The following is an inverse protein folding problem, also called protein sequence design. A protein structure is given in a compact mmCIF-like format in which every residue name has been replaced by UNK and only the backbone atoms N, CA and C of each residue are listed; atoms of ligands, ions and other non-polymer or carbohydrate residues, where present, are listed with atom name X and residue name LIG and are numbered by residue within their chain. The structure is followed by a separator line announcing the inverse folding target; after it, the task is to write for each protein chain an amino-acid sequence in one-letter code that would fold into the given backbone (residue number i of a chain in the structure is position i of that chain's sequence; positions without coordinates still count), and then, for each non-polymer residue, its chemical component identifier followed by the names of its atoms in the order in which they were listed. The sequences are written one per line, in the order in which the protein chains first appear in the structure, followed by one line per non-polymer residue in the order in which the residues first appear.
data_IF_300291600171
#
_entry.id   IF_300291600171
#
_cell.length_a   1.000
_cell.length_b   1.000
_cell.length_c   1.000
_cell.angle_alpha   90.00
_cell.angle_beta   90.00
_cell.angle_gamma   90.00
#
_symmetry.space_group_name_H-M   'P 1'
#
loop_
_entity.id
_entity.type
_entity.pdbx_description
1 polymer ?
#
# COMPACT_ATOMS: atom_id res chain seq x y z
N UNK A 1 -25.45 -0.98 21.59
CA UNK A 1 -24.18 -1.15 21.14
C UNK A 1 -23.51 -1.68 22.71
N UNK A 2 -22.31 -2.84 22.29
CA UNK A 2 -21.91 -2.98 23.53
C UNK A 2 -20.89 -1.86 24.14
N UNK A 3 -20.74 -1.40 25.35
CA UNK A 3 -20.15 -0.21 25.66
C UNK A 3 -18.70 -0.20 25.36
N UNK A 4 -17.99 0.85 24.76
CA UNK A 4 -16.08 0.78 24.85
C UNK A 4 -15.41 0.31 26.13
N UNK A 5 -14.81 -0.45 26.36
CA UNK A 5 -13.81 -0.56 27.32
C UNK A 5 -13.66 0.94 28.06
N UNK A 6 -13.95 0.80 29.46
CA UNK A 6 -12.75 1.47 30.17
C UNK A 6 -11.32 1.53 30.32
N UNK A 7 -10.78 2.47 30.39
CA UNK A 7 -8.88 2.42 30.45
C UNK A 7 -8.43 3.80 31.43
N UNK A 8 -7.47 3.76 31.80
CA UNK A 8 -7.21 4.51 33.37
C UNK A 8 -7.92 4.93 34.73
N UNK A 9 -7.47 6.13 34.99
CA UNK A 9 -7.22 5.96 36.64
C UNK A 9 -8.89 5.59 36.96
N UNK A 10 -9.52 5.38 38.29
CA UNK A 10 -10.49 5.45 38.83
C UNK A 10 -11.23 6.69 38.79
N UNK A 11 -10.77 7.77 38.93
CA UNK A 11 -11.50 8.97 39.37
C UNK A 11 -11.60 9.67 37.59
N UNK A 12 -10.72 9.13 36.84
CA UNK A 12 -11.09 9.86 35.48
C UNK A 12 -10.96 8.95 34.24
N UNK A 13 -12.06 7.90 34.37
CA UNK A 13 -11.56 6.61 33.24
C UNK A 13 -12.41 6.87 31.75
N UNK A 14 -11.12 6.91 31.06
CA UNK A 14 -11.30 7.37 29.43
C UNK A 14 -11.44 5.86 28.81
N UNK A 15 -12.34 6.04 27.72
CA UNK A 15 -12.45 5.51 26.65
C UNK A 15 -12.73 5.76 25.33
N UNK A 16 -12.67 4.79 24.52
CA UNK A 16 -13.11 5.36 22.70
C UNK A 16 -14.57 5.48 22.51
N UNK A 17 -14.69 6.67 21.69
CA UNK A 17 -15.44 7.33 21.86
C UNK A 17 -15.96 7.33 19.98
N UNK A 18 -17.26 6.86 19.93
CA UNK A 18 -17.85 6.48 18.45
C UNK A 18 -18.13 7.71 17.65
N UNK A 19 -18.10 8.95 18.58
CA UNK A 19 -18.44 10.34 18.09
C UNK A 19 -17.18 10.16 16.94
N UNK A 20 -15.88 9.66 17.39
CA UNK A 20 -14.54 10.27 16.40
C UNK A 20 -14.92 9.34 14.62
N UNK A 21 -15.32 8.10 14.60
CA UNK A 21 -15.64 7.78 13.73
C UNK A 21 -16.12 8.60 12.43
N UNK A 22 -17.00 9.69 12.64
CA UNK A 22 -17.58 10.33 11.95
C UNK A 22 -16.89 11.93 11.88
N UNK A 23 -15.71 12.32 12.47
CA UNK A 23 -14.57 13.17 11.99
C UNK A 23 -13.50 12.43 11.44
N UNK A 24 -13.13 11.31 12.19
CA UNK A 24 -11.77 10.64 11.10
C UNK A 24 -12.31 9.42 10.73
N UNK A 25 -12.15 9.48 9.60
CA UNK A 25 -12.72 8.78 8.39
C UNK A 25 -11.78 7.14 8.21
N UNK A 26 -10.58 7.96 8.59
CA UNK A 26 -9.46 6.95 8.30
C UNK A 26 -9.21 5.92 9.71
N UNK A 27 -9.90 6.38 11.00
CA UNK A 27 -9.51 5.51 12.13
C UNK A 27 -10.94 4.39 11.82
N UNK A 28 -10.17 3.07 12.72
CA UNK A 28 -10.49 1.66 12.67
C UNK A 28 -10.09 1.66 14.65
N UNK A 29 -10.96 0.88 14.99
CA UNK A 29 -11.08 0.34 16.29
C UNK A 29 -10.85 -1.10 16.74
N UNK A 30 -10.35 -1.70 17.25
CA UNK A 30 -10.03 -3.34 17.52
C UNK A 30 -10.00 -3.31 18.77
N UNK A 31 -11.62 -4.41 19.03
CA UNK A 31 -11.94 -4.61 20.42
C UNK A 31 -11.37 -5.70 21.11
N UNK A 32 -10.28 -6.30 20.42
CA UNK A 32 -9.31 -7.04 20.79
C UNK A 32 -8.35 -6.42 21.82
N UNK A 33 -8.00 -5.54 21.07
CA UNK A 33 -6.80 -4.80 21.56
C UNK A 33 -7.25 -3.77 22.44
N UNK A 34 -8.43 -3.08 22.62
CA UNK A 34 -8.64 -1.91 23.08
C UNK A 34 -8.16 -0.40 22.42
N UNK A 35 -7.54 -0.69 21.01
CA UNK A 35 -6.68 0.25 20.11
C UNK A 35 -7.24 0.90 18.70
N UNK A 36 -6.93 2.11 19.01
CA UNK A 36 -6.95 2.60 17.99
C UNK A 36 -6.12 2.31 16.55
N UNK A 37 -6.42 2.20 15.20
CA UNK A 37 -5.54 1.71 14.33
C UNK A 37 -5.70 2.99 13.30
N UNK A 38 -4.59 3.20 11.99
CA UNK A 38 -5.56 3.61 10.84
C UNK A 38 -4.92 2.75 9.99
N UNK A 39 -6.22 2.40 8.82
CA UNK A 39 -6.37 1.06 8.08
C UNK A 39 -4.97 1.40 6.68
N UNK A 40 -5.41 2.50 6.24
CA UNK A 40 -4.44 3.17 4.95
C UNK A 40 -2.84 2.92 5.30
N UNK A 41 -2.51 3.76 6.88
CA UNK A 41 -1.36 3.47 7.28
C UNK A 41 -0.72 2.55 7.51
N UNK A 42 -1.59 1.33 8.13
CA UNK A 42 -1.15 -0.17 8.56
C UNK A 42 -0.94 -0.86 7.25
N UNK A 43 -1.93 -0.58 5.96
CA UNK A 43 -1.34 -1.25 4.57
C UNK A 43 0.07 -0.93 4.01
N UNK A 44 0.29 1.10 3.92
CA UNK A 44 1.26 0.67 3.13
C UNK A 44 2.56 1.88 3.71
N UNK A 45 2.58 1.63 4.82
CA UNK A 45 3.51 2.06 5.99
C UNK A 45 4.75 0.96 5.51
N UNK A 46 5.64 1.49 4.92
CA UNK A 46 6.87 0.40 5.19
C UNK A 46 7.48 0.84 6.26
N UNK A 47 8.32 -0.25 6.72
CA UNK A 47 8.52 0.24 8.05
C UNK A 47 9.68 0.57 8.32
N UNK A 48 9.25 2.00 9.04
CA UNK A 48 9.71 2.97 9.11
C UNK A 48 11.26 3.10 10.19
N UNK A 49 12.51 2.49 9.15
CA UNK A 49 13.67 2.21 10.03
C UNK A 49 14.12 3.57 11.35
N UNK A 50 13.23 3.78 12.45
CA UNK A 50 13.83 4.83 13.30
C UNK A 50 13.37 5.99 13.59
N UNK A 51 12.18 6.57 13.35
CA UNK A 51 11.11 7.09 14.00
C UNK A 51 10.74 6.95 14.87
N UNK A 52 10.64 7.09 16.04
CA UNK A 52 9.85 7.02 17.35
C UNK A 52 8.48 6.63 17.18
N UNK A 53 7.67 6.08 17.31
CA UNK A 53 6.02 6.21 17.10
C UNK A 53 5.31 6.55 15.77
N UNK A 54 6.17 6.22 14.84
CA UNK A 54 5.32 6.37 13.48
C UNK A 54 4.73 5.06 13.59
N UNK A 55 5.05 4.02 14.31
CA UNK A 55 4.16 2.49 14.42
C UNK A 55 2.82 2.47 15.17
N UNK A 56 2.68 4.01 16.01
CA UNK A 56 1.59 3.74 17.17
C UNK A 56 -0.12 3.84 16.36
N UNK A 57 0.11 4.15 15.08
CA UNK A 57 -1.55 3.82 14.89
C UNK A 57 -1.43 2.87 14.10
N UNK A 58 -0.85 1.97 13.58
CA UNK A 58 0.09 0.77 12.43
C UNK A 58 0.59 -0.58 13.65
N UNK A 59 1.31 -0.88 13.90
CA UNK A 59 1.57 -1.88 14.83
C UNK A 59 1.20 -1.71 16.42
N UNK A 60 1.50 -0.80 16.85
CA UNK A 60 1.05 -0.66 18.14
C UNK A 60 -0.50 -0.69 18.56
N UNK A 61 -0.87 0.34 18.04
CA UNK A 61 -2.66 0.74 18.49
C UNK A 61 -2.41 1.81 19.33
N UNK A 62 -2.93 3.11 18.86
CA UNK A 62 -3.20 3.81 19.41
C UNK A 62 -4.24 4.11 20.83
N UNK A 63 -4.03 3.92 22.31
CA UNK A 63 -4.90 3.68 23.64
C UNK A 63 -5.17 4.98 24.27
N UNK A 64 -4.00 6.27 24.12
CA UNK A 64 -3.67 7.05 24.51
C UNK A 64 -4.72 8.06 24.40
N UNK A 65 -6.27 7.82 24.92
CA UNK A 65 -7.31 8.76 24.81
C UNK A 65 -7.34 10.21 25.31
N UNK A 66 -6.62 10.91 26.65
CA UNK A 66 -6.37 12.00 26.97
C UNK A 66 -5.96 12.87 25.80
N UNK A 67 -4.99 12.54 25.01
CA UNK A 67 -4.89 12.83 24.29
C UNK A 67 -5.36 13.20 22.89
N UNK A 68 -7.01 13.07 22.85
CA UNK A 68 -7.94 13.25 21.79
C UNK A 68 -8.39 14.91 21.92
N UNK A 69 -8.75 14.64 23.58
CA UNK A 69 -9.48 16.47 23.42
C UNK A 69 -8.66 17.33 24.10
N UNK A 70 -7.36 17.15 24.38
CA UNK A 70 -5.90 18.12 24.44
C UNK A 70 -5.81 19.52 23.00
N UNK A 71 -5.05 20.33 23.86
CA UNK A 71 -4.91 21.71 22.51
C UNK A 71 -4.02 21.02 21.46
N UNK A 72 -3.44 19.73 21.80
CA UNK A 72 -2.72 18.87 20.34
C UNK A 72 -3.45 17.98 20.50
N UNK A 73 -4.55 17.31 19.46
CA UNK A 73 -4.85 16.11 19.72
C UNK A 73 -3.94 14.77 18.82
N UNK A 74 -3.73 13.84 19.10
CA UNK A 74 -3.34 13.02 18.55
C UNK A 74 -3.88 12.26 17.23
N UNK A 75 -4.74 12.59 17.07
CA UNK A 75 -5.19 12.38 15.81
C UNK A 75 -4.94 13.39 14.36
N UNK A 76 -5.36 14.43 15.07
CA UNK A 76 -4.83 15.84 13.77
C UNK A 76 -3.56 15.48 13.63
N UNK A 77 -2.80 15.54 14.81
CA UNK A 77 -1.62 15.08 14.82
C UNK A 77 -0.84 14.03 14.18
N UNK A 78 -1.40 13.01 13.86
CA UNK A 78 -1.47 12.32 13.09
C UNK A 78 -1.14 12.00 11.39
N UNK A 79 -2.33 13.11 11.40
CA UNK A 79 -3.13 13.29 9.84
C UNK A 79 -1.72 14.24 9.55
N UNK A 80 -1.17 14.98 10.01
CA UNK A 80 -0.08 16.27 9.53
C UNK A 80 -1.18 17.35 9.81
N UNK A 81 -0.18 18.09 9.30
CA UNK A 81 -0.58 19.68 9.12
C UNK A 81 -0.50 19.97 7.63
N UNK A 82 -0.50 19.57 6.68
CA UNK A 82 -0.77 19.52 5.11
C UNK A 82 -1.18 18.18 4.17
N UNK A 83 -0.76 18.08 2.90
CA UNK A 83 -1.14 16.71 2.36
C UNK A 83 -0.04 16.20 1.82
N UNK A 84 0.69 16.59 1.97
CA UNK A 84 2.39 15.87 2.08
C UNK A 84 2.65 15.37 3.04
N UNK A 85 1.80 15.11 4.18
CA UNK A 85 2.03 14.36 5.37
C UNK A 85 2.22 12.88 5.09
N UNK A 86 2.85 12.25 5.79
CA UNK A 86 2.79 10.56 5.54
C UNK A 86 1.07 10.02 5.28
N UNK A 87 1.09 10.28 6.61
CA UNK A 87 -0.64 10.17 6.40
C UNK A 87 -1.83 10.28 5.10
N UNK A 88 -1.40 11.50 4.77
CA UNK A 88 -2.18 11.89 3.78
C UNK A 88 -1.40 11.31 2.09
N UNK A 89 -0.07 10.55 2.51
CA UNK A 89 0.34 9.98 1.18
C UNK A 89 -0.05 8.60 1.29
N UNK A 90 -0.17 7.91 2.61
CA UNK A 90 -1.05 6.75 2.28
C UNK A 90 -2.18 6.68 1.99
N UNK A 91 -3.18 7.57 2.44
CA UNK A 91 -4.80 7.27 2.48
C UNK A 91 -4.94 7.49 0.84
N UNK A 92 -3.96 8.83 0.07
CA UNK A 92 -4.01 8.96 -1.42
C UNK A 92 -3.62 7.47 -2.31
N UNK A 93 -2.88 7.02 -1.60
CA UNK A 93 -2.23 5.19 -1.85
C UNK A 93 -3.63 4.18 -2.00
N UNK A 94 -4.27 4.62 -0.68
CA UNK A 94 -5.47 4.03 -0.78
C UNK A 94 -6.84 4.09 -1.89
N UNK A 95 -6.64 5.51 -1.47
CA UNK A 95 -7.77 5.66 -2.99
C UNK A 95 -7.90 5.44 -4.31
N UNK A 96 -5.84 5.32 -4.83
CA UNK A 96 -5.51 4.87 -5.82
C UNK A 96 -5.54 3.30 -5.74
N UNK A 97 -5.39 2.50 -5.00
CA UNK A 97 -5.50 1.07 -5.04
C UNK A 97 -6.93 0.64 -4.99
N UNK A 98 -7.99 1.42 -4.38
CA UNK A 98 -9.10 1.25 -4.22
C UNK A 98 -9.93 1.53 -5.54
N UNK A 99 -8.87 2.18 -6.51
CA UNK A 99 -9.49 2.76 -8.19
C UNK A 99 -9.04 1.38 -8.58
N UNK A 100 -10.54 0.50 -9.06
CA UNK A 100 -10.34 -0.32 -9.85
C UNK A 100 -10.23 -0.04 -10.98
N UNK A 101 -10.01 0.74 -12.14
CA UNK A 101 -9.98 1.45 -13.20
C UNK A 101 -8.56 0.74 -13.64
N UNK A 102 -7.38 0.95 -12.73
CA UNK A 102 -6.29 0.23 -12.80
C UNK A 102 -5.34 -1.06 -12.30
N UNK A 103 -6.91 -1.75 -12.25
CA UNK A 103 -6.37 -3.32 -11.64
C UNK A 103 -6.31 -4.30 -12.92
N UNK A 104 -5.16 -4.86 -12.78
CA UNK A 104 -4.85 -6.01 -14.02
C UNK A 104 -5.56 -7.06 -14.47
N UNK A 105 -6.93 -7.20 -13.90
CA UNK A 105 -7.80 -7.59 -13.73
C UNK A 105 -8.93 -6.80 -15.10
N UNK A 106 -9.38 -5.33 -14.60
CA UNK A 106 -10.32 -4.53 -15.54
C UNK A 106 -9.12 -4.56 -16.73
N UNK A 107 -7.80 -4.13 -16.49
CA UNK A 107 -7.44 -3.78 -17.80
C UNK A 107 -6.81 -5.14 -18.70
N UNK A 108 -7.02 -6.18 -18.19
CA UNK A 108 -6.78 -7.57 -19.46
C UNK A 108 -8.61 -7.56 -19.86
N UNK A 109 -9.45 -7.15 -18.88
CA UNK A 109 -10.82 -7.09 -19.37
C UNK A 109 -11.14 -6.19 -20.69
N UNK A 110 -10.80 -5.00 -20.22
CA UNK A 110 -10.50 -4.15 -21.64
C UNK A 110 -9.86 -4.07 -22.61
N UNK A 111 -8.81 -4.77 -22.71
CA UNK A 111 -8.53 -5.47 -23.86
C UNK A 111 -9.10 -5.32 -24.50
N UNK A 112 -9.06 -4.86 -26.13
CA UNK A 112 -9.21 -5.24 -27.36
C UNK A 112 -8.61 -6.96 -28.10
N UNK A 113 -10.05 -7.27 -28.55
CA UNK A 113 -9.37 -8.48 -29.25
C UNK A 113 -8.10 -8.50 -30.10
N UNK A 114 -8.04 -7.37 -30.59
CA UNK A 114 -6.72 -7.12 -31.29
C UNK A 114 -5.59 -7.37 -30.63
N UNK A 115 -5.76 -6.26 -29.23
CA UNK A 115 -4.22 -6.26 -28.52
C UNK A 115 -3.99 -7.48 -27.66
N UNK A 116 -5.33 -8.08 -27.32
CA UNK A 116 -4.97 -9.82 -26.89
C UNK A 116 -4.48 -10.93 -28.23
N UNK A 117 -4.47 -10.43 -29.06
CA UNK A 117 -4.27 -11.26 -30.24
C UNK A 117 -2.37 -11.24 -30.42
N UNK A 118 -1.90 -9.80 -30.75
CA UNK A 118 -0.45 -9.02 -30.07
C UNK A 118 -0.08 -9.00 -29.71
N UNK A 119 -0.65 -9.41 -28.15
CA UNK A 119 0.06 -9.69 -27.00
C UNK A 119 0.45 -11.15 -27.02
N UNK A 120 -0.09 -12.27 -26.91
CA UNK A 120 -0.40 -13.35 -27.61
C UNK A 120 0.84 -14.04 -28.11
N UNK A 121 1.12 -13.61 -29.97
CA UNK A 121 1.69 -13.34 -30.81
C UNK A 121 3.49 -12.92 -30.36
N UNK A 122 3.22 -11.59 -29.73
CA UNK A 122 4.80 -11.35 -29.18
C UNK A 122 4.97 -12.20 -27.92
N UNK A 123 4.30 -12.81 -27.77
CA UNK A 123 4.76 -14.21 -26.26
C UNK A 123 5.31 -14.80 -26.68
N UNK A 124 4.35 -15.42 -27.53
CA UNK A 124 4.86 -17.47 -28.29
C UNK A 124 5.52 -16.81 -29.25
N UNK A 125 6.04 -15.79 -29.89
CA UNK A 125 7.76 -15.66 -30.47
C UNK A 125 9.03 -15.52 -29.74
N UNK A 126 8.21 -14.73 -28.30
CA UNK A 126 9.71 -14.33 -27.33
C UNK A 126 9.98 -15.96 -26.48
N UNK A 127 8.78 -16.76 -26.56
CA UNK A 127 9.20 -17.86 -25.99
C UNK A 127 9.90 -19.05 -27.08
N UNK A 128 9.13 -19.40 -28.12
CA UNK A 128 10.33 -19.28 -28.86
C UNK A 128 11.40 -19.25 -29.25
N UNK A 129 12.14 -17.83 -29.24
CA UNK A 129 13.31 -17.21 -29.43
C UNK A 129 14.16 -17.99 -27.83
N UNK A 130 13.38 -18.04 -26.91
CA UNK A 130 14.11 -18.48 -25.46
C UNK A 130 14.61 -20.20 -25.97
N UNK A 131 13.55 -20.54 -26.35
CA UNK A 131 13.57 -22.19 -26.54
C UNK A 131 14.72 -22.52 -27.55
N UNK A 132 14.44 -21.31 -28.39
CA UNK A 132 15.91 -22.51 -29.52
C UNK A 132 17.10 -21.66 -28.63
N UNK A 133 17.15 -20.75 -28.51
CA UNK A 133 18.81 -19.75 -27.73
C UNK A 133 19.16 -20.90 -26.89
N UNK A 134 18.33 -21.41 -25.31
CA UNK A 134 18.64 -22.32 -24.78
C UNK A 134 18.98 -23.86 -25.60
N UNK A 135 18.26 -23.93 -26.41
CA UNK A 135 18.73 -25.90 -27.44
C UNK A 135 19.65 -25.57 -27.79
N UNK A 136 20.29 -24.48 -28.18
CA UNK A 136 21.77 -23.84 -28.91
C UNK A 136 22.83 -23.57 -28.08
N UNK A 137 21.98 -23.81 -26.70
CA UNK A 137 23.37 -23.26 -25.57
C UNK A 137 23.88 -21.99 -25.84
N UNK A 138 22.61 -20.68 -26.56
CA UNK A 138 23.40 -19.18 -26.94
C UNK A 138 22.90 -18.46 -25.76
N UNK A 139 23.62 -17.19 -25.39
CA UNK A 139 23.47 -16.44 -24.48
C UNK A 139 22.01 -15.48 -25.20
N UNK A 140 21.06 -15.20 -24.22
CA UNK A 140 19.99 -14.14 -23.97
C UNK A 140 20.22 -12.53 -24.87
N UNK A 141 21.61 -12.14 -24.68
CA UNK A 141 22.46 -10.64 -24.63
C UNK A 141 24.13 -11.73 -25.25
N UNK A 142 24.02 -10.89 -26.58
CA UNK A 142 25.33 -10.74 -27.01
C UNK A 142 26.26 -10.19 -26.17
N UNK A 143 27.68 -10.49 -26.19
CA UNK A 143 28.90 -9.61 -25.53
C UNK A 143 29.29 -8.46 -26.48
N UNK A 144 29.04 -8.93 -27.89
CA UNK A 144 29.62 -7.76 -28.99
C UNK A 144 28.78 -7.25 -29.58
N UNK A 145 28.40 -5.72 -29.64
CA UNK A 145 27.94 -5.45 -30.82
C UNK A 145 28.26 -4.66 -31.81
N UNK A 146 29.47 -4.83 -32.48
CA UNK A 146 30.65 -4.67 -33.13
C UNK A 146 29.75 -5.25 -34.37
N UNK A 147 30.25 -4.19 -35.58
CA UNK A 147 29.58 -4.98 -37.18
C UNK A 147 29.96 -6.06 -37.19
N UNK A 148 30.70 -6.60 -36.66
CA UNK A 148 31.49 -8.62 -37.30
C UNK A 148 30.46 -9.12 -36.33
N UNK A 149 29.74 -9.16 -35.37
CA UNK A 149 29.19 -10.16 -34.47
C UNK A 149 28.06 -11.09 -35.26
N UNK A 150 27.69 -11.89 -34.89
CA UNK A 150 27.25 -13.01 -35.95
C UNK A 150 25.56 -13.35 -35.22
N UNK A 151 25.85 -12.37 -34.23
CA UNK A 151 24.35 -12.43 -32.91
C UNK A 151 24.07 -10.82 -32.65
N UNK A 152 24.46 -9.79 -33.90
CA UNK A 152 23.40 -8.25 -33.62
C UNK A 152 21.97 -8.73 -33.60
N UNK A 153 21.41 -7.62 -32.84
CA UNK A 153 19.79 -7.42 -32.53
C UNK A 153 19.23 -8.60 -32.11
N UNK A 154 19.53 -9.99 -31.13
CA UNK A 154 17.91 -10.20 -31.06
C UNK A 154 17.42 -10.20 -30.27
N UNK A 155 17.98 -8.65 -29.67
CA UNK A 155 16.56 -7.86 -28.70
C UNK A 155 17.65 -6.33 -28.73
#
# INVERSE_FOLDING_TARGET
MPEYPKSGPDDHPQRFQSKWFKTFNWLEYSPTTDAAYCFSCFFFEKKSFGKFGSDTFTAQGFKNWKRIGGKICAFETHMGKDINSAHGYYVQSWKDFKNLKSHIDTLLENLTPKQNADNRLRLGASIEVVRWLTFQKCAFRGHDESAKSKIKEIF
#
